data_IF_875719427587
#
_entry.id   IF_875719427587
#
_cell.length_a   1.000
_cell.length_b   1.000
_cell.length_c   1.000
_cell.angle_alpha   90.00
_cell.angle_beta   90.00
_cell.angle_gamma   90.00
#
_symmetry.space_group_name_H-M   'P 1'
#
loop_
_entity.id
_entity.type
_entity.pdbx_description
1 polymer ?
#
# COMPACT_ATOMS: atom_id res chain seq x y z
N UNK A 1 -16.42 74.27 -19.97
CA UNK A 1 -16.01 72.99 -21.00
C UNK A 1 -15.29 72.14 -20.69
N UNK A 2 -16.19 71.05 -20.64
CA UNK A 2 -14.65 69.72 -20.37
C UNK A 2 -13.40 69.48 -20.08
N UNK A 3 -12.75 69.36 -19.44
CA UNK A 3 -12.79 67.93 -19.35
C UNK A 3 -11.81 66.70 -17.90
N UNK A 4 -12.86 66.35 -17.14
CA UNK A 4 -12.53 65.82 -15.60
C UNK A 4 -12.31 64.55 -16.57
N UNK A 5 -10.56 64.37 -16.63
CA UNK A 5 -10.16 62.88 -16.73
C UNK A 5 -10.45 61.88 -15.66
N UNK A 6 -11.17 61.07 -15.73
CA UNK A 6 -11.55 59.94 -14.66
C UNK A 6 -10.32 58.49 -14.72
N UNK A 7 -9.12 58.85 -13.49
CA UNK A 7 -7.94 57.71 -13.55
C UNK A 7 -8.94 56.63 -12.60
N UNK A 8 -9.75 55.91 -13.28
CA UNK A 8 -9.99 54.42 -13.16
C UNK A 8 -8.76 53.18 -13.04
N UNK A 9 -7.84 53.21 -12.33
CA UNK A 9 -7.19 52.03 -12.85
C UNK A 9 -7.82 50.94 -11.40
N UNK A 10 -8.54 50.12 -12.26
CA UNK A 10 -8.14 48.92 -12.15
C UNK A 10 -7.49 48.16 -10.85
N UNK A 11 -8.30 47.79 -9.97
CA UNK A 11 -7.57 47.04 -9.00
C UNK A 11 -8.46 45.70 -9.32
N UNK A 12 -7.67 44.97 -9.82
CA UNK A 12 -7.91 43.25 -10.15
C UNK A 12 -6.11 42.87 -9.67
N UNK A 13 -6.33 41.53 -9.57
CA UNK A 13 -5.23 40.71 -9.16
C UNK A 13 -4.62 40.61 -7.95
N UNK A 14 -5.12 39.78 -6.57
CA UNK A 14 -4.09 39.84 -5.42
C UNK A 14 -4.39 38.37 -4.02
N UNK A 15 -5.67 38.30 -4.75
CA UNK A 15 -6.30 37.34 -3.61
C UNK A 15 -6.16 36.11 -4.08
N UNK A 16 -5.87 35.76 -5.47
CA UNK A 16 -6.36 34.06 -6.04
C UNK A 16 -4.75 33.22 -5.62
N UNK A 17 -3.67 34.04 -5.24
CA UNK A 17 -2.40 33.20 -6.02
C UNK A 17 -2.29 32.39 -4.42
N UNK A 18 -2.66 33.45 -3.30
CA UNK A 18 -2.53 32.93 -1.94
C UNK A 18 -3.35 31.24 -2.21
N UNK A 19 -4.64 31.66 -2.38
CA UNK A 19 -5.54 30.17 -1.78
C UNK A 19 -4.99 29.29 -2.83
N UNK A 20 -4.74 29.59 -3.86
CA UNK A 20 -3.80 28.22 -5.01
C UNK A 20 -2.96 27.29 -4.29
N UNK A 21 -2.35 28.33 -3.75
CA UNK A 21 -0.52 28.13 -3.33
C UNK A 21 -1.42 26.68 -2.12
N UNK A 22 -2.32 27.13 -0.91
CA UNK A 22 -2.17 26.55 -0.08
C UNK A 22 -2.97 24.98 -0.73
N UNK A 23 -3.87 25.28 -1.58
CA UNK A 23 -4.55 23.80 -2.08
C UNK A 23 -3.04 22.88 -2.89
N UNK A 24 -1.95 23.54 -3.66
CA UNK A 24 -1.40 23.21 -4.18
C UNK A 24 -0.24 22.54 -2.58
N UNK A 25 -0.04 23.21 -1.89
CA UNK A 25 0.84 22.59 -0.81
C UNK A 25 -0.12 21.05 0.01
N UNK A 26 -1.23 21.51 -0.08
CA UNK A 26 -2.41 20.26 0.76
C UNK A 26 -1.79 19.19 -0.04
N UNK A 27 -2.15 18.88 -1.37
CA UNK A 27 -1.58 18.18 -2.28
C UNK A 27 -0.19 17.82 -2.49
N UNK A 28 0.55 17.95 -2.09
CA UNK A 28 1.95 18.33 -2.13
C UNK A 28 2.44 17.19 -1.15
N UNK A 29 1.47 17.82 0.40
CA UNK A 29 1.72 17.03 1.54
C UNK A 29 0.99 15.82 1.31
N UNK A 30 0.11 15.66 0.58
CA UNK A 30 -0.67 14.08 0.97
C UNK A 30 0.17 12.90 -0.18
N UNK A 31 0.66 13.69 -1.02
CA UNK A 31 1.26 12.84 -1.96
C UNK A 31 2.99 12.33 -1.44
N UNK A 32 3.47 13.47 -1.27
CA UNK A 32 4.68 13.32 -0.36
C UNK A 32 4.70 12.09 0.79
N UNK A 33 3.38 11.93 1.50
CA UNK A 33 3.32 11.31 2.88
C UNK A 33 3.08 10.25 2.33
N UNK A 34 1.71 10.12 1.38
CA UNK A 34 1.91 8.56 0.65
C UNK A 34 3.16 7.26 0.84
N UNK A 35 3.55 8.58 -0.91
CA UNK A 35 4.81 8.08 -0.87
C UNK A 35 5.73 7.30 0.05
N UNK A 36 6.01 8.33 1.33
CA UNK A 36 6.98 7.97 2.16
C UNK A 36 6.19 6.72 2.89
N UNK A 37 5.04 6.44 3.25
CA UNK A 37 4.25 5.83 3.98
C UNK A 37 4.33 4.21 3.07
N UNK A 38 4.55 4.36 1.67
CA UNK A 38 4.52 3.20 0.79
C UNK A 38 6.13 2.60 1.23
N UNK A 39 7.02 2.73 0.91
CA UNK A 39 8.14 3.05 1.52
C UNK A 39 8.42 2.48 2.71
N UNK A 40 7.88 3.16 3.85
CA UNK A 40 7.99 2.38 5.23
C UNK A 40 6.85 0.93 5.42
N UNK A 41 6.22 0.99 4.22
CA UNK A 41 5.44 -0.40 4.62
C UNK A 41 6.12 -2.00 4.47
N UNK A 42 7.56 -1.72 3.56
CA UNK A 42 8.40 -2.28 3.54
C UNK A 42 9.65 -2.70 4.99
N UNK A 43 9.49 -2.10 5.78
CA UNK A 43 10.87 -2.14 6.99
C UNK A 43 10.19 -3.11 7.76
N UNK A 44 9.17 -4.14 7.63
CA UNK A 44 8.95 -4.93 8.78
C UNK A 44 8.95 -6.30 8.33
N UNK A 45 9.71 -6.33 7.37
CA UNK A 45 10.39 -8.01 6.89
C UNK A 45 11.76 -8.39 7.69
N UNK A 46 11.75 -9.65 8.25
CA UNK A 46 12.39 -10.49 9.13
C UNK A 46 13.85 -10.32 8.33
N UNK A 47 13.73 -10.64 7.05
CA UNK A 47 14.56 -10.46 5.70
C UNK A 47 14.69 -9.17 5.01
N UNK A 48 15.93 -9.07 4.31
CA UNK A 48 16.25 -8.40 3.36
C UNK A 48 15.56 -8.75 1.99
N UNK A 49 16.06 -10.22 1.94
CA UNK A 49 15.55 -11.07 0.75
C UNK A 49 14.20 -10.84 0.32
N UNK A 50 13.34 -11.00 1.64
CA UNK A 50 12.27 -11.35 1.29
C UNK A 50 11.03 -9.82 0.79
N UNK A 51 12.06 -8.72 0.83
CA UNK A 51 11.18 -7.57 0.49
C UNK A 51 10.94 -7.79 -1.37
N UNK A 52 9.60 -7.79 -1.55
CA UNK A 52 9.23 -8.20 -2.99
C UNK A 52 8.01 -7.18 -2.99
N UNK A 53 7.65 -6.67 -4.41
CA UNK A 53 6.53 -5.74 -4.72
C UNK A 53 5.12 -6.41 -4.53
N UNK A 54 4.15 -5.71 -3.94
CA UNK A 54 2.64 -5.80 -3.91
C UNK A 54 1.78 -5.07 -4.15
N UNK A 55 0.64 -5.78 -4.86
CA UNK A 55 -0.02 -4.55 -5.67
C UNK A 55 -0.88 -4.54 -4.81
N UNK A 56 -1.42 -5.71 -3.04
CA UNK A 56 -2.33 -5.36 -2.27
C UNK A 56 -1.71 -3.96 -1.20
N UNK A 57 -0.35 -3.96 -1.16
CA UNK A 57 -0.03 -2.28 -1.03
C UNK A 57 0.47 -1.84 -1.19
N UNK A 58 0.39 -1.67 -2.50
CA UNK A 58 -0.04 -0.39 -3.77
C UNK A 58 -1.33 0.29 -3.45
N UNK A 59 -2.62 -0.66 -3.41
CA UNK A 59 -3.78 -0.54 -3.42
C UNK A 59 -3.83 0.40 -1.79
N UNK A 60 -3.59 -0.12 -0.87
CA UNK A 60 -3.77 -0.13 0.78
C UNK A 60 -2.97 1.46 0.61
N UNK A 61 -2.31 1.93 0.11
CA UNK A 61 -2.06 3.17 0.19
C UNK A 61 -2.24 4.19 -0.56
N UNK A 62 -3.38 3.82 -0.94
CA UNK A 62 -4.15 4.61 -1.78
C UNK A 62 -5.35 5.14 -1.03
N UNK A 63 -6.05 3.55 -0.37
CA UNK A 63 -7.41 4.49 0.45
C UNK A 63 -6.94 5.07 1.39
N UNK A 64 -5.41 4.46 1.78
CA UNK A 64 -5.38 4.96 3.02
C UNK A 64 -4.43 6.98 3.17
N UNK A 65 -4.11 7.14 1.77
CA UNK A 65 -3.84 8.12 1.42
C UNK A 65 -5.04 9.26 1.50
N UNK A 66 -6.45 8.68 0.78
CA UNK A 66 -7.51 9.15 0.10
C UNK A 66 -8.11 9.14 1.89
N UNK A 67 -7.95 8.45 2.43
CA UNK A 67 -8.34 8.68 4.02
C UNK A 67 -8.04 10.20 4.71
N UNK A 68 -6.73 9.89 4.87
CA UNK A 68 -6.00 10.97 5.15
C UNK A 68 -6.30 12.33 5.01
N UNK A 69 -6.18 12.59 3.29
CA UNK A 69 -7.35 14.05 2.84
C UNK A 69 -8.17 13.74 3.08
N UNK A 70 -9.39 13.21 3.49
CA UNK A 70 -10.25 13.57 3.93
C UNK A 70 -10.45 14.33 5.27
N UNK A 71 -9.54 13.32 6.47
CA UNK A 71 -9.68 13.62 7.61
C UNK A 71 -8.82 15.34 7.52
N UNK A 72 -7.60 15.29 7.08
CA UNK A 72 -6.60 16.70 6.93
C UNK A 72 -7.38 17.86 6.77
N UNK A 73 -8.76 17.60 5.96
CA UNK A 73 -9.09 18.52 4.86
C UNK A 73 -10.32 18.99 6.11
N UNK A 74 -10.73 18.22 6.73
CA UNK A 74 -11.93 18.27 7.63
C UNK A 74 -11.32 19.39 8.88
N UNK A 75 -10.67 18.80 9.56
CA UNK A 75 -9.65 19.50 10.48
C UNK A 75 -9.27 20.47 9.94
N UNK A 76 -8.92 21.25 8.55
CA UNK A 76 -8.10 22.43 8.49
C UNK A 76 -9.38 22.65 7.87
N UNK A 77 -10.68 22.53 7.30
CA UNK A 77 -11.48 23.78 6.48
C UNK A 77 -11.10 24.91 6.70
N UNK A 78 -10.99 25.67 7.85
CA UNK A 78 -11.04 27.23 8.22
C UNK A 78 -9.97 27.90 7.23
N UNK A 79 -8.97 27.16 7.14
CA UNK A 79 -8.22 27.55 6.00
C UNK A 79 -8.28 27.26 4.27
N UNK A 80 -8.91 26.59 4.01
CA UNK A 80 -9.30 26.17 2.94
C UNK A 80 -10.32 26.79 2.77
N UNK A 81 -10.79 27.80 1.96
CA UNK A 81 -11.99 28.69 1.56
C UNK A 81 -12.87 27.98 0.07
N UNK A 82 -12.48 27.67 -0.87
CA UNK A 82 -12.87 27.70 -1.74
C UNK A 82 -13.91 26.61 -1.75
N UNK A 83 -14.92 26.41 -1.67
CA UNK A 83 -16.55 25.32 -1.55
C UNK A 83 -15.72 24.30 -2.54
N UNK A 84 -15.91 24.70 -4.06
CA UNK A 84 -15.80 24.00 -4.99
C UNK A 84 -14.57 22.83 -5.31
N UNK A 85 -13.19 23.49 -4.87
CA UNK A 85 -12.52 22.51 -4.58
C UNK A 85 -12.41 21.55 -3.25
N UNK A 86 -12.76 22.10 -2.20
CA UNK A 86 -13.10 21.35 -0.78
C UNK A 86 -14.03 20.23 -1.61
N UNK A 87 -15.18 20.22 -2.41
CA UNK A 87 -16.10 19.12 -2.68
C UNK A 87 -15.33 18.25 -3.57
N UNK A 88 -14.72 19.02 -4.96
CA UNK A 88 -13.92 17.85 -5.43
C UNK A 88 -13.21 17.47 -4.65
N UNK A 89 -11.96 17.56 -3.95
CA UNK A 89 -11.25 16.89 -2.83
C UNK A 89 -12.08 15.59 -2.47
N UNK A 90 -13.34 16.21 -2.07
CA UNK A 90 -13.47 14.88 -1.10
C UNK A 90 -14.32 14.18 -2.24
N UNK A 91 -15.17 14.20 -3.15
CA UNK A 91 -15.66 13.69 -3.86
C UNK A 91 -14.61 12.82 -4.62
N UNK A 92 -13.23 13.28 -4.85
CA UNK A 92 -12.35 12.55 -5.71
C UNK A 92 -12.00 11.52 -4.59
N UNK A 93 -11.65 12.03 -3.31
CA UNK A 93 -10.98 11.23 -2.28
C UNK A 93 -12.36 9.91 -2.16
N UNK A 94 -13.46 10.05 -2.06
CA UNK A 94 -14.03 9.15 -2.07
C UNK A 94 -14.27 7.51 -2.75
N UNK A 95 -14.00 8.45 -3.98
CA UNK A 95 -14.45 7.79 -5.22
C UNK A 95 -12.71 6.88 -5.26
N UNK A 96 -11.66 7.40 -4.91
CA UNK A 96 -10.44 7.03 -4.50
C UNK A 96 -10.04 5.71 -3.93
N UNK A 97 -10.85 6.21 -2.44
CA UNK A 97 -10.79 5.14 -1.53
C UNK A 97 -11.67 3.83 -1.62
N UNK A 98 -13.08 4.10 -2.69
CA UNK A 98 -13.89 2.88 -2.66
C UNK A 98 -13.53 2.04 -3.89
N UNK A 99 -12.63 2.83 -4.48
CA UNK A 99 -11.83 1.96 -5.91
C UNK A 99 -10.78 1.02 -5.32
N UNK A 100 -10.23 2.21 -4.59
CA UNK A 100 -8.77 1.02 -4.17
C UNK A 100 -9.38 0.02 -3.02
N UNK A 101 -10.34 0.42 -2.14
CA UNK A 101 -10.76 -0.77 -1.50
C UNK A 101 -11.42 -1.88 -2.06
N UNK A 102 -11.88 -1.95 -3.11
CA UNK A 102 -12.94 -2.86 -3.64
C UNK A 102 -11.57 -3.55 -4.72
N UNK A 103 -10.59 -3.02 -4.77
CA UNK A 103 -9.61 -3.64 -5.38
C UNK A 103 -8.68 -4.74 -4.55
N UNK A 104 -8.55 -3.88 -2.77
CA UNK A 104 -7.65 -4.82 -2.10
C UNK A 104 -8.43 -5.54 -1.63
N UNK A 105 -9.85 -5.79 -1.74
CA UNK A 105 -11.01 -6.87 -0.69
C UNK A 105 -11.30 -8.46 -1.83
N UNK A 106 -11.32 -7.12 -3.40
CA UNK A 106 -11.65 -8.58 -4.46
C UNK A 106 -10.40 -9.39 -4.87
N UNK A 107 -9.31 -8.59 -4.31
CA UNK A 107 -7.73 -9.47 -4.84
C UNK A 107 -8.19 -9.79 -6.47
N UNK A 108 -8.93 -8.86 -7.08
CA UNK A 108 -8.92 -9.62 -8.42
C UNK A 108 -7.63 -9.49 -9.37
N UNK A 109 -7.22 -8.86 -8.97
CA UNK A 109 -5.65 -8.63 -9.72
C UNK A 109 -4.33 -9.11 -9.40
N UNK A 110 -4.62 -9.63 -8.62
CA UNK A 110 -3.08 -10.89 -7.67
C UNK A 110 -3.35 -12.37 -8.42
N UNK A 111 -2.09 -12.45 -9.23
CA UNK A 111 -2.18 -13.53 -9.64
C UNK A 111 -0.82 -14.59 -8.93
N UNK A 112 -0.59 -16.30 -9.14
CA UNK A 112 -0.09 -17.29 -9.07
C UNK A 112 1.47 -16.30 -7.90
N UNK A 113 2.05 -15.42 -8.90
CA UNK A 113 3.46 -15.33 -8.70
C UNK A 113 3.59 -13.89 -7.91
N UNK A 114 2.52 -13.07 -7.85
CA UNK A 114 2.39 -11.93 -7.74
C UNK A 114 1.42 -12.28 -5.74
N UNK A 115 0.70 -12.96 -5.57
CA UNK A 115 0.69 -13.77 -4.57
C UNK A 115 1.36 -14.54 -3.70
N UNK A 116 2.44 -15.07 -4.06
CA UNK A 116 3.68 -15.49 -3.18
C UNK A 116 4.62 -14.76 -2.94
N UNK A 117 4.80 -13.82 -4.37
CA UNK A 117 5.68 -12.40 -3.87
C UNK A 117 5.16 -11.48 -3.11
N UNK A 118 3.58 -11.44 -2.54
CA UNK A 118 2.98 -10.54 -1.21
C UNK A 118 3.24 -11.31 -0.30
N UNK A 119 2.76 -12.77 -0.15
CA UNK A 119 3.22 -13.83 0.85
C UNK A 119 4.23 -14.20 1.33
N UNK A 120 5.50 -14.20 0.68
CA UNK A 120 6.80 -14.46 1.11
C UNK A 120 7.07 -13.05 2.55
N UNK A 121 6.87 -11.92 2.43
CA UNK A 121 6.85 -10.89 3.55
C UNK A 121 5.64 -10.60 4.34
N UNK A 122 4.73 -11.41 4.54
CA UNK A 122 3.69 -11.82 5.45
C UNK A 122 3.96 -12.67 5.99
N UNK A 123 4.42 -13.93 5.62
CA UNK A 123 5.46 -14.98 6.25
C UNK A 123 6.62 -14.65 7.17
N UNK A 124 6.87 -13.75 6.40
CA UNK A 124 8.78 -13.31 7.16
C UNK A 124 8.20 -12.01 8.63
N UNK A 125 6.91 -11.02 8.50
CA UNK A 125 6.54 -10.92 9.51
C UNK A 125 6.20 -11.90 10.71
N UNK A 126 5.52 -12.74 10.66
CA UNK A 126 4.74 -13.80 11.62
C UNK A 126 6.21 -14.43 11.92
N UNK A 127 6.98 -14.76 10.95
CA UNK A 127 8.15 -15.19 11.84
C UNK A 127 8.89 -14.13 12.54
N UNK A 128 9.73 -12.95 12.38
CA UNK A 128 10.13 -11.95 12.78
C UNK A 128 9.10 -11.59 14.87
N UNK A 129 7.76 -11.68 14.61
CA UNK A 129 6.94 -11.36 15.61
C UNK A 129 6.99 -12.83 16.31
N UNK A 130 7.14 -13.88 16.34
CA UNK A 130 6.69 -15.16 16.90
C UNK A 130 8.17 -15.58 17.43
N UNK A 131 9.08 -14.98 16.87
CA UNK A 131 10.87 -14.97 17.07
C UNK A 131 11.06 -14.24 18.55
N UNK A 132 10.25 -12.84 17.98
CA UNK A 132 10.93 -12.30 19.45
C UNK A 132 9.64 -11.42 20.08
N UNK A 133 9.17 -12.17 20.29
CA UNK A 133 7.54 -11.84 21.95
C UNK A 133 8.05 -12.81 22.67
N UNK A 134 8.13 -12.04 23.64
CA UNK A 134 8.21 -12.39 25.17
C UNK A 134 7.33 -13.60 25.80
N UNK A 135 6.85 -14.26 25.45
CA UNK A 135 5.77 -16.03 25.67
C UNK A 135 6.35 -16.00 26.77
N UNK A 136 5.93 -16.66 28.07
CA UNK A 136 5.84 -17.14 29.04
C UNK A 136 5.06 -18.45 28.98
N UNK A 137 3.79 -18.34 28.31
CA UNK A 137 3.00 -19.48 28.41
C UNK A 137 3.70 -20.83 27.23
N UNK A 138 3.93 -21.95 27.96
CA UNK A 138 4.45 -23.13 27.09
C UNK A 138 3.92 -23.29 26.00
N UNK A 139 2.28 -23.41 26.25
CA UNK A 139 1.12 -23.74 24.89
C UNK A 139 1.83 -22.60 24.21
N UNK A 140 1.44 -21.20 24.32
CA UNK A 140 1.82 -20.15 23.29
C UNK A 140 3.34 -20.19 22.85
N UNK A 141 4.12 -20.69 23.62
CA UNK A 141 5.55 -20.81 22.92
C UNK A 141 5.89 -22.09 21.77
N UNK A 142 5.05 -23.04 22.49
CA UNK A 142 4.69 -24.45 21.29
C UNK A 142 4.06 -23.64 19.38
N UNK A 143 3.03 -23.07 20.20
CA UNK A 143 1.93 -22.45 18.80
C UNK A 143 3.38 -21.45 17.91
N UNK A 144 4.34 -21.05 18.59
CA UNK A 144 5.23 -19.75 18.21
C UNK A 144 6.03 -20.33 17.37
N UNK A 145 6.49 -22.01 18.01
CA UNK A 145 7.53 -22.90 17.26
C UNK A 145 6.85 -23.07 16.11
N UNK A 146 5.80 -23.75 16.16
CA UNK A 146 5.09 -24.62 14.79
C UNK A 146 5.09 -23.44 13.75
N UNK A 147 4.37 -22.05 14.21
CA UNK A 147 3.96 -20.99 13.45
C UNK A 147 5.59 -20.79 12.26
N UNK A 148 7.03 -20.70 13.08
CA UNK A 148 7.76 -20.31 12.53
C UNK A 148 8.51 -21.61 12.09
N UNK A 149 8.30 -22.80 11.93
CA UNK A 149 8.70 -23.99 11.16
C UNK A 149 8.13 -24.10 10.10
N UNK A 150 6.53 -23.85 9.80
CA UNK A 150 5.80 -23.72 8.95
C UNK A 150 6.02 -22.58 8.36
N UNK A 151 5.97 -21.38 8.28
CA UNK A 151 6.62 -20.49 7.72
C UNK A 151 7.65 -20.28 6.90
N UNK A 152 9.23 -20.67 7.32
CA UNK A 152 9.88 -21.16 6.98
C UNK A 152 9.78 -21.72 5.58
N UNK A 153 9.09 -23.07 5.87
CA UNK A 153 8.67 -24.15 4.84
C UNK A 153 8.53 -23.32 3.78
N UNK A 154 7.11 -22.82 3.93
CA UNK A 154 5.96 -22.05 3.13
C UNK A 154 6.70 -21.10 1.80
N UNK A 155 8.15 -20.15 3.19
CA UNK A 155 8.67 -19.25 2.10
C UNK A 155 9.54 -19.87 1.13
N UNK A 156 10.48 -20.90 1.60
CA UNK A 156 11.02 -22.02 0.72
C UNK A 156 10.56 -22.46 -0.49
N UNK A 157 9.31 -23.26 -0.60
CA UNK A 157 8.35 -23.51 -1.45
C UNK A 157 8.08 -22.35 -2.11
N UNK A 158 7.44 -21.50 -1.69
CA UNK A 158 7.04 -20.29 -2.51
C UNK A 158 8.26 -19.77 -3.40
N UNK A 159 9.24 -19.38 -2.83
CA UNK A 159 10.41 -18.93 -3.69
C UNK A 159 10.87 -19.96 -4.75
N UNK A 160 11.07 -21.39 -4.77
CA UNK A 160 11.10 -22.49 -5.35
C UNK A 160 9.91 -22.10 -6.63
N UNK A 161 8.85 -22.08 -6.03
CA UNK A 161 7.70 -21.92 -7.36
C UNK A 161 7.53 -20.69 -8.21
N UNK A 162 8.08 -19.77 -7.96
CA UNK A 162 8.55 -18.34 -8.47
C UNK A 162 9.50 -18.94 -9.65
N UNK A 163 10.82 -19.35 -9.19
CA UNK A 163 11.08 -19.75 -10.11
C UNK A 163 11.18 -20.58 -11.50
N UNK A 164 10.07 -21.81 -10.63
CA UNK A 164 10.10 -22.78 -11.70
C UNK A 164 9.03 -22.42 -12.66
N UNK A 165 7.92 -21.69 -12.35
CA UNK A 165 7.39 -20.63 -12.65
C UNK A 165 7.95 -20.42 -14.13
N UNK A 166 8.30 -19.04 -13.96
CA UNK A 166 9.34 -18.01 -14.24
C UNK A 166 9.93 -18.61 -15.72
N UNK A 167 10.54 -19.67 -15.20
CA UNK A 167 11.73 -21.09 -16.23
C UNK A 167 10.79 -21.85 -16.76
N UNK A 168 9.78 -22.71 -16.44
CA UNK A 168 9.25 -23.81 -16.91
C UNK A 168 7.72 -23.41 -17.51
N UNK A 169 7.05 -22.44 -16.89
CA UNK A 169 5.50 -21.85 -17.02
C UNK A 169 4.83 -22.36 -15.98
N UNK A 170 3.45 -22.23 -15.94
CA UNK A 170 2.37 -22.55 -15.02
C UNK A 170 2.20 -24.05 -15.50
N UNK A 171 1.69 -24.98 -14.11
CA UNK A 171 1.30 -26.12 -14.30
C UNK A 171 -0.25 -25.89 -13.81
N UNK A 172 -0.86 -26.91 -14.40
CA UNK A 172 -2.01 -26.01 -15.02
C UNK A 172 -3.10 -27.39 -14.75
N UNK A 173 -2.57 -28.56 -14.97
CA UNK A 173 -3.30 -29.82 -15.11
C UNK A 173 -2.77 -30.72 -13.94
N UNK A 174 -3.40 -32.02 -13.45
CA UNK A 174 -2.78 -32.81 -12.41
C UNK A 174 -1.72 -33.76 -12.78
N UNK A 175 -2.01 -33.93 -13.92
CA UNK A 175 -0.68 -34.63 -14.85
C UNK A 175 0.88 -34.03 -15.12
N UNK A 176 0.35 -32.92 -15.27
CA UNK A 176 1.92 -31.59 -15.34
C UNK A 176 1.91 -31.83 -13.85
N UNK A 177 1.49 -31.49 -12.81
CA UNK A 177 1.70 -31.72 -11.37
C UNK A 177 2.77 -32.83 -10.86
N UNK A 178 2.00 -33.89 -11.26
CA UNK A 178 2.84 -35.17 -11.53
C UNK A 178 4.04 -35.10 -12.03
N UNK A 179 4.27 -35.00 -13.33
CA UNK A 179 5.33 -34.63 -13.84
C UNK A 179 6.65 -33.89 -13.26
N UNK A 180 6.35 -32.79 -12.36
CA UNK A 180 7.11 -31.97 -11.78
C UNK A 180 6.44 -31.41 -10.26
N UNK A 181 6.82 -32.59 -9.79
CA UNK A 181 6.49 -32.37 -8.24
C UNK A 181 6.98 -31.34 -7.55
N UNK A 182 6.33 -30.59 -6.37
CA UNK A 182 7.22 -29.66 -5.67
C UNK A 182 8.30 -30.33 -4.76
N UNK A 183 9.40 -30.36 -4.61
CA UNK A 183 10.23 -30.30 -3.56
C UNK A 183 9.77 -30.52 -1.79
N UNK A 184 10.02 -31.49 -1.51
CA UNK A 184 10.05 -31.84 0.10
C UNK A 184 10.54 -31.27 1.16
N UNK A 185 9.72 -29.43 1.21
CA UNK A 185 10.56 -28.69 2.08
C UNK A 185 10.47 -28.87 3.88
N UNK A 186 10.38 -30.14 4.21
CA UNK A 186 9.50 -30.67 5.28
C UNK A 186 11.23 -30.76 6.50
N UNK A 187 12.01 -31.17 5.59
CA UNK A 187 13.39 -31.51 5.90
C UNK A 187 14.49 -30.12 5.26
N UNK A 188 14.09 -29.23 6.49
CA UNK A 188 15.89 -28.15 6.05
C UNK A 188 16.79 -28.32 6.87
N UNK A 189 18.01 -28.58 6.48
CA UNK A 189 19.05 -27.93 6.75
C UNK A 189 18.85 -26.93 6.15
#
# INVERSE_FOLDING_TARGET
MQTTATNDKMTVSGHDGGETKKYLRFGAMILTSTLVMFGLTYLNSYELSHVRWSETRFYMVFYMGAAMALIMLGFMLSMYKNKVINAAIVAGSVVVFAGALTLVRSQATVEDESWMKAMIPHHSIAILTSERANIDDVRVQSLADDIIEAQRKEIAEMDWLIEDIAENGKVTTPAEAEARPVPDFSTGE
#
